data_IF_748557869049
#
_entry.id   IF_748557869049
#
_cell.length_a   1.000
_cell.length_b   1.000
_cell.length_c   1.000
_cell.angle_alpha   90.00
_cell.angle_beta   90.00
_cell.angle_gamma   90.00
#
_symmetry.space_group_name_H-M   'P 1'
#
loop_
_entity.id
_entity.type
_entity.pdbx_description
1 polymer ?
2 polymer ?
3 polymer ?
4 non-polymer ?
5 water ?
#
loop_
_entity_poly.entity_id
_entity_poly.type
_entity_poly.pdbx_seq_one_letter_code
_entity_poly.pdbx_strand_id
2 'polydeoxyribonucleotide' '(DA)(DA)(DG)(DT)(DT)(DA)(DA)(DC)(DG)(DC)(DT)(DT)(DA)(DA)(DC)(DG)(DT)(DT)(DA)(DA)(DG)(DG)(DG)(DT)(DT)(DA)(DA)(DT)' ?
3 'polydeoxyribonucleotide' '(DT)(DC)(DA)(DT)(DT)(DA)(DA)(DC)(DC)(DC)(DT)(DT)(DA)(DA)(DC)(DG)(DT)(DT)(DA)(DA)(DG)(DC)(DG)(DT)(DT)(DA)(DA)(DC)(DT)' ?
#
# COMPACT_ATOMS: atom_id res chain seq x y z
N UNK A 7 20.11 0.59 -9.15
CA UNK A 7 18.76 0.55 -8.62
C UNK A 7 18.20 1.96 -8.41
N UNK A 8 16.89 2.13 -8.63
CA UNK A 8 16.23 3.38 -8.23
C UNK A 8 16.05 3.43 -6.72
N UNK A 9 16.55 4.50 -6.10
CA UNK A 9 16.42 4.71 -4.67
C UNK A 9 15.07 5.37 -4.40
N UNK A 10 14.26 4.75 -3.54
CA UNK A 10 12.99 5.35 -3.14
C UNK A 10 13.25 6.53 -2.20
N UNK A 11 12.45 7.59 -2.27
CA UNK A 11 12.73 8.76 -1.40
C UNK A 11 12.64 8.44 0.08
N UNK A 12 11.80 7.50 0.48
CA UNK A 12 11.76 7.12 1.88
C UNK A 12 13.10 6.59 2.37
N UNK A 13 13.84 5.90 1.50
CA UNK A 13 15.17 5.42 1.85
C UNK A 13 16.08 6.58 2.24
N UNK A 14 16.08 7.65 1.42
CA UNK A 14 16.88 8.82 1.73
C UNK A 14 16.37 9.51 2.98
N UNK A 15 15.07 9.44 3.23
CA UNK A 15 14.55 10.04 4.45
C UNK A 15 14.85 9.17 5.67
N UNK A 16 14.68 7.85 5.54
CA UNK A 16 14.96 6.93 6.65
C UNK A 16 16.44 6.96 7.03
N UNK A 17 17.33 6.87 6.04
CA UNK A 17 18.75 6.66 6.34
C UNK A 17 19.55 7.95 6.45
N UNK A 18 19.19 9.01 5.73
CA UNK A 18 19.96 10.24 5.78
C UNK A 18 19.37 11.30 6.68
N UNK A 19 18.20 11.07 7.26
CA UNK A 19 17.62 12.11 8.11
C UNK A 19 17.10 11.54 9.42
N UNK A 20 16.26 10.52 9.36
CA UNK A 20 15.74 9.92 10.58
C UNK A 20 16.85 9.25 11.38
N UNK A 21 17.79 8.60 10.70
CA UNK A 21 18.86 7.93 11.40
C UNK A 21 19.95 8.89 11.83
N UNK A 22 20.19 9.96 11.05
CA UNK A 22 21.20 10.94 11.44
C UNK A 22 20.79 11.73 12.69
N UNK A 23 19.49 11.93 12.92
CA UNK A 23 19.04 12.72 14.05
C UNK A 23 18.24 11.91 15.07
N UNK A 24 18.28 10.58 14.97
CA UNK A 24 17.53 9.69 15.84
C UNK A 24 16.11 10.21 16.07
N UNK A 25 15.35 10.26 14.98
CA UNK A 25 13.94 10.65 15.00
C UNK A 25 13.14 9.43 14.56
N UNK A 26 12.20 9.00 15.39
CA UNK A 26 11.32 7.91 14.99
C UNK A 26 10.31 8.39 13.95
N UNK A 27 9.82 7.49 13.08
CA UNK A 27 8.72 7.86 12.18
C UNK A 27 7.58 8.55 12.89
N UNK A 28 7.17 8.05 14.06
CA UNK A 28 6.05 8.64 14.78
C UNK A 28 6.37 10.07 15.21
N UNK A 29 7.62 10.33 15.61
CA UNK A 29 7.98 11.65 16.09
C UNK A 29 8.00 12.66 14.95
N UNK A 30 8.65 12.30 13.83
CA UNK A 30 8.58 13.11 12.63
C UNK A 30 7.13 13.46 12.27
N UNK A 31 6.21 12.51 12.46
CA UNK A 31 4.82 12.75 12.11
C UNK A 31 4.23 13.87 12.94
N UNK A 32 4.45 13.84 14.27
CA UNK A 32 3.96 14.90 15.15
C UNK A 32 4.57 16.24 14.78
N UNK A 33 5.83 16.25 14.34
CA UNK A 33 6.51 17.49 14.03
C UNK A 33 6.02 18.06 12.70
N UNK A 34 5.74 17.20 11.72
CA UNK A 34 5.22 17.61 10.43
C UNK A 34 3.72 17.87 10.47
N UNK A 35 3.06 17.52 11.58
CA UNK A 35 1.62 17.68 11.73
C UNK A 35 0.84 16.87 10.68
N UNK A 36 1.27 15.62 10.44
CA UNK A 36 0.51 14.68 9.64
C UNK A 36 0.27 13.41 10.46
N UNK A 37 -0.64 12.57 9.97
CA UNK A 37 -0.89 11.31 10.66
C UNK A 37 0.30 10.37 10.56
N UNK A 38 0.42 9.47 11.55
CA UNK A 38 1.59 8.59 11.58
C UNK A 38 1.73 7.70 10.35
N UNK A 39 0.67 7.11 9.77
CA UNK A 39 0.86 6.33 8.53
C UNK A 39 1.43 7.15 7.38
N UNK A 40 1.26 8.48 7.38
CA UNK A 40 1.81 9.27 6.27
C UNK A 40 3.32 9.26 6.27
N UNK A 41 3.95 9.41 7.44
CA UNK A 41 5.40 9.31 7.50
C UNK A 41 5.84 7.85 7.42
N UNK A 42 5.13 6.95 8.11
CA UNK A 42 5.59 5.56 8.15
C UNK A 42 5.52 4.92 6.77
N UNK A 43 4.49 5.23 5.98
CA UNK A 43 4.42 4.59 4.67
C UNK A 43 5.54 5.09 3.75
N UNK A 44 5.98 6.34 3.91
CA UNK A 44 7.14 6.81 3.17
C UNK A 44 8.38 6.03 3.61
N UNK A 45 8.58 5.92 4.93
CA UNK A 45 9.75 5.24 5.47
C UNK A 45 9.81 3.79 4.97
N UNK A 46 8.67 3.09 4.98
CA UNK A 46 8.55 1.72 4.49
C UNK A 46 8.61 1.63 2.96
N UNK A 47 8.80 2.75 2.25
CA UNK A 47 8.82 2.77 0.79
C UNK A 47 7.54 2.23 0.17
N UNK A 48 6.40 2.50 0.81
CA UNK A 48 5.10 2.19 0.25
C UNK A 48 4.29 3.43 -0.10
N UNK A 49 4.92 4.60 -0.13
CA UNK A 49 4.20 5.82 -0.46
C UNK A 49 5.20 6.81 -1.02
N UNK A 50 4.79 7.53 -2.08
CA UNK A 50 5.64 8.55 -2.66
C UNK A 50 5.60 9.83 -1.85
N UNK A 51 6.49 10.76 -2.21
CA UNK A 51 6.41 12.08 -1.62
C UNK A 51 5.42 12.90 -2.43
N UNK A 52 4.34 13.34 -1.79
CA UNK A 52 3.44 14.31 -2.40
C UNK A 52 4.09 15.70 -2.35
N UNK A 53 3.57 16.62 -3.16
CA UNK A 53 4.06 18.00 -3.12
C UNK A 53 3.89 18.60 -1.73
N UNK A 54 2.77 18.33 -1.08
CA UNK A 54 2.54 18.82 0.27
C UNK A 54 3.54 18.22 1.26
N UNK A 55 3.87 16.94 1.10
CA UNK A 55 4.86 16.34 1.95
C UNK A 55 6.25 16.87 1.66
N UNK A 56 6.55 17.19 0.40
CA UNK A 56 7.84 17.81 0.07
C UNK A 56 7.98 19.18 0.70
N UNK A 57 6.88 19.89 0.89
CA UNK A 57 6.98 21.18 1.53
C UNK A 57 7.24 21.01 3.01
N UNK A 58 6.52 20.08 3.64
CA UNK A 58 6.72 19.82 5.06
C UNK A 58 8.13 19.30 5.33
N UNK A 59 8.62 18.39 4.49
CA UNK A 59 9.98 17.89 4.73
C UNK A 59 11.01 18.96 4.42
N UNK A 60 10.75 19.79 3.41
CA UNK A 60 11.66 20.89 3.13
C UNK A 60 11.74 21.87 4.30
N UNK A 61 10.58 22.17 4.89
CA UNK A 61 10.55 23.11 6.00
C UNK A 61 11.23 22.54 7.24
N UNK A 62 10.95 21.28 7.56
CA UNK A 62 11.49 20.71 8.79
C UNK A 62 13.00 20.58 8.74
N UNK A 63 13.54 20.07 7.63
CA UNK A 63 14.96 19.77 7.53
C UNK A 63 15.77 20.86 6.83
N UNK A 64 15.21 22.06 6.69
CA UNK A 64 15.90 23.18 6.02
C UNK A 64 16.59 22.75 4.73
N UNK A 65 15.92 21.89 3.97
CA UNK A 65 16.29 21.64 2.58
C UNK A 65 15.30 22.37 1.69
N UNK A 66 15.57 22.34 0.39
CA UNK A 66 14.53 22.82 -0.50
C UNK A 66 13.42 21.77 -0.60
N UNK A 67 12.22 22.24 -0.93
CA UNK A 67 11.16 21.31 -1.27
C UNK A 67 11.46 20.63 -2.60
N UNK A 68 12.00 21.38 -3.56
CA UNK A 68 12.33 20.80 -4.85
C UNK A 68 13.23 19.58 -4.69
N UNK A 69 14.09 19.58 -3.67
CA UNK A 69 14.96 18.42 -3.42
C UNK A 69 14.12 17.16 -3.29
N UNK A 70 13.07 17.22 -2.47
CA UNK A 70 12.20 16.06 -2.31
C UNK A 70 11.42 15.75 -3.58
N UNK A 71 10.96 16.79 -4.30
CA UNK A 71 10.24 16.54 -5.55
C UNK A 71 11.16 15.87 -6.57
N UNK A 72 12.43 16.29 -6.62
CA UNK A 72 13.37 15.70 -7.57
C UNK A 72 13.66 14.25 -7.22
N UNK A 73 13.76 13.92 -5.92
CA UNK A 73 13.92 12.51 -5.57
C UNK A 73 12.70 11.72 -6.00
N UNK A 74 11.51 12.28 -5.77
CA UNK A 74 10.30 11.57 -6.15
C UNK A 74 10.19 11.44 -7.66
N UNK A 75 10.51 12.51 -8.40
CA UNK A 75 10.25 12.48 -9.83
C UNK A 75 11.23 11.54 -10.53
N UNK A 76 12.48 11.54 -10.08
CA UNK A 76 13.45 10.60 -10.63
C UNK A 76 13.07 9.16 -10.30
N UNK A 77 12.55 8.93 -9.09
CA UNK A 77 12.12 7.59 -8.72
C UNK A 77 10.94 7.12 -9.56
N UNK A 78 9.88 7.95 -9.64
CA UNK A 78 8.71 7.49 -10.39
C UNK A 78 8.97 7.44 -11.88
N UNK A 79 9.92 8.23 -12.39
CA UNK A 79 10.32 8.04 -13.78
C UNK A 79 10.98 6.68 -13.99
N UNK A 80 11.94 6.31 -13.13
CA UNK A 80 12.63 5.02 -13.24
C UNK A 80 11.65 3.86 -13.13
N UNK A 81 10.82 3.89 -12.09
CA UNK A 81 9.76 2.89 -11.92
C UNK A 81 8.91 2.75 -13.17
N UNK A 82 8.37 3.86 -13.67
CA UNK A 82 7.51 3.78 -14.85
C UNK A 82 8.30 3.30 -16.05
N UNK A 83 9.57 3.71 -16.19
CA UNK A 83 10.36 3.22 -17.31
C UNK A 83 10.60 1.72 -17.22
N UNK A 84 10.85 1.22 -16.01
CA UNK A 84 11.02 -0.23 -15.79
C UNK A 84 9.72 -0.98 -16.09
N UNK A 85 8.59 -0.41 -15.69
CA UNK A 85 7.30 -1.04 -16.00
C UNK A 85 6.99 -1.01 -17.50
N UNK A 86 7.12 0.14 -18.18
CA UNK A 86 6.62 0.22 -19.57
C UNK A 86 7.59 0.79 -20.60
N UNK A 87 8.84 1.08 -20.23
CA UNK A 87 9.75 1.71 -21.19
C UNK A 87 9.97 0.90 -22.45
N UNK A 88 10.13 -0.42 -22.32
CA UNK A 88 10.38 -1.25 -23.49
C UNK A 88 9.17 -1.27 -24.41
N UNK A 89 7.97 -1.43 -23.84
CA UNK A 89 6.75 -1.40 -24.64
C UNK A 89 6.55 -0.03 -25.30
N UNK A 90 6.79 1.05 -24.56
CA UNK A 90 6.59 2.38 -25.09
C UNK A 90 7.54 2.65 -26.25
N UNK A 91 8.80 2.19 -26.12
CA UNK A 91 9.75 2.34 -27.22
C UNK A 91 9.30 1.54 -28.44
N UNK A 92 8.72 0.36 -28.21
CA UNK A 92 8.23 -0.46 -29.32
C UNK A 92 7.08 0.22 -30.06
N UNK A 93 6.21 0.94 -29.35
CA UNK A 93 4.99 1.45 -29.97
C UNK A 93 5.09 2.89 -30.43
N UNK A 94 6.19 3.59 -30.14
CA UNK A 94 6.37 4.96 -30.59
C UNK A 94 7.67 5.06 -31.40
N UNK A 95 7.57 5.56 -32.63
CA UNK A 95 8.77 5.91 -33.39
C UNK A 95 9.04 7.39 -33.25
N UNK A 96 10.27 7.79 -32.93
CA UNK A 96 10.54 9.22 -32.74
C UNK A 96 10.30 9.98 -34.04
N UNK A 97 9.91 11.24 -33.89
CA UNK A 97 9.84 12.19 -34.99
C UNK A 97 11.13 12.18 -35.79
N UNK A 98 11.08 11.64 -37.01
CA UNK A 98 12.27 11.25 -37.77
C UNK A 98 13.26 10.48 -36.89
N UNK B 1 8.34 28.51 -14.05
CA UNK B 1 8.01 29.86 -13.55
C UNK B 1 7.95 30.98 -14.61
N UNK B 2 6.94 31.84 -14.49
CA UNK B 2 6.73 32.91 -15.46
C UNK B 2 7.80 33.99 -15.33
N UNK B 3 7.98 34.76 -16.41
CA UNK B 3 8.93 35.86 -16.41
C UNK B 3 8.59 36.87 -15.31
N UNK B 4 7.31 37.23 -15.19
CA UNK B 4 6.89 38.12 -14.11
C UNK B 4 6.99 37.47 -12.74
N UNK B 5 7.31 36.17 -12.65
CA UNK B 5 7.49 35.50 -11.38
C UNK B 5 6.25 35.35 -10.53
N UNK B 6 5.07 35.62 -11.08
CA UNK B 6 3.83 35.62 -10.31
C UNK B 6 2.98 34.38 -10.52
N UNK B 7 3.42 33.42 -11.33
CA UNK B 7 2.67 32.19 -11.54
C UNK B 7 3.61 31.12 -12.08
N UNK B 8 3.35 29.85 -11.79
CA UNK B 8 4.12 28.76 -12.39
C UNK B 8 3.65 28.44 -13.79
N UNK B 9 4.57 27.93 -14.58
CA UNK B 9 4.29 27.53 -15.93
C UNK B 9 3.81 26.08 -15.96
N UNK B 10 2.69 25.84 -16.64
CA UNK B 10 2.19 24.47 -16.75
C UNK B 10 2.89 23.77 -17.91
N UNK B 11 3.23 22.48 -17.75
CA UNK B 11 3.98 21.79 -18.82
C UNK B 11 3.25 21.76 -20.14
N UNK B 12 1.92 21.73 -20.12
CA UNK B 12 1.16 21.78 -21.36
C UNK B 12 1.42 23.05 -22.15
N UNK B 13 1.67 24.16 -21.45
CA UNK B 13 2.04 25.39 -22.15
C UNK B 13 3.29 25.19 -22.97
N UNK B 14 4.30 24.50 -22.42
CA UNK B 14 5.52 24.21 -23.16
C UNK B 14 5.23 23.22 -24.27
N UNK B 15 4.36 22.25 -23.99
CA UNK B 15 4.04 21.23 -24.97
C UNK B 15 3.41 21.86 -26.21
N UNK B 16 2.44 22.74 -26.02
CA UNK B 16 1.79 23.26 -27.22
C UNK B 16 2.60 24.39 -27.85
N UNK B 17 3.19 25.30 -27.04
CA UNK B 17 3.88 26.45 -27.62
C UNK B 17 5.22 26.09 -28.23
N UNK B 18 5.99 25.20 -27.58
CA UNK B 18 7.36 24.91 -28.02
C UNK B 18 7.47 23.64 -28.87
N UNK B 19 6.40 22.87 -29.00
CA UNK B 19 6.49 21.62 -29.74
C UNK B 19 5.34 21.49 -30.73
N UNK B 20 4.10 21.64 -30.25
CA UNK B 20 2.97 21.46 -31.13
C UNK B 20 2.91 22.57 -32.19
N UNK B 21 3.04 23.82 -31.77
CA UNK B 21 3.07 24.91 -32.74
C UNK B 21 4.38 24.95 -33.52
N UNK B 22 5.49 24.55 -32.90
CA UNK B 22 6.77 24.56 -33.60
C UNK B 22 6.85 23.50 -34.70
N UNK B 23 5.96 22.51 -34.66
CA UNK B 23 5.99 21.39 -35.59
C UNK B 23 4.71 21.21 -36.39
N UNK B 24 3.71 22.07 -36.16
CA UNK B 24 2.37 21.97 -36.75
C UNK B 24 1.79 20.57 -36.57
N UNK B 25 1.62 20.20 -35.30
CA UNK B 25 1.01 18.94 -34.94
C UNK B 25 -0.24 19.22 -34.15
N UNK B 26 -1.32 18.57 -34.56
CA UNK B 26 -2.56 18.65 -33.84
C UNK B 26 -2.49 17.79 -32.56
N UNK B 27 -3.17 18.21 -31.48
CA UNK B 27 -3.27 17.33 -30.31
C UNK B 27 -3.76 15.94 -30.66
N UNK B 28 -4.82 15.84 -31.47
CA UNK B 28 -5.32 14.52 -31.85
C UNK B 28 -4.26 13.75 -32.60
N UNK B 29 -3.42 14.45 -33.38
CA UNK B 29 -2.37 13.75 -34.12
C UNK B 29 -1.25 13.31 -33.20
N UNK B 30 -0.88 14.15 -32.22
CA UNK B 30 0.08 13.71 -31.22
C UNK B 30 -0.43 12.49 -30.47
N UNK B 31 -1.73 12.44 -30.16
CA UNK B 31 -2.28 11.29 -29.44
C UNK B 31 -2.12 10.02 -30.26
N UNK B 32 -2.42 10.08 -31.55
CA UNK B 32 -2.20 8.93 -32.42
C UNK B 32 -0.73 8.51 -32.42
N UNK B 33 0.20 9.48 -32.45
CA UNK B 33 1.62 9.15 -32.45
C UNK B 33 2.06 8.53 -31.11
N UNK B 34 1.56 9.05 -29.99
CA UNK B 34 1.95 8.56 -28.67
C UNK B 34 1.23 7.27 -28.25
N UNK B 35 0.27 6.79 -29.04
CA UNK B 35 -0.62 5.66 -28.69
C UNK B 35 -1.37 5.90 -27.37
N UNK B 36 -1.88 7.11 -27.17
CA UNK B 36 -2.78 7.37 -26.05
C UNK B 36 -4.07 7.98 -26.59
N UNK B 37 -5.11 7.90 -25.78
CA UNK B 37 -6.40 8.48 -26.18
C UNK B 37 -6.28 10.00 -26.35
N UNK B 38 -7.08 10.52 -27.28
CA UNK B 38 -7.08 11.96 -27.57
C UNK B 38 -7.27 12.85 -26.34
N UNK B 39 -8.15 12.54 -25.36
CA UNK B 39 -8.29 13.47 -24.22
C UNK B 39 -7.04 13.57 -23.39
N UNK B 40 -6.16 12.56 -23.46
CA UNK B 40 -4.94 12.59 -22.67
C UNK B 40 -4.01 13.70 -23.15
N UNK B 41 -3.75 13.77 -24.45
CA UNK B 41 -2.95 14.85 -24.98
C UNK B 41 -3.70 16.18 -24.86
N UNK B 42 -4.99 16.20 -25.19
CA UNK B 42 -5.72 17.45 -25.22
C UNK B 42 -5.85 18.08 -23.84
N UNK B 43 -6.05 17.25 -22.80
CA UNK B 43 -6.16 17.80 -21.45
C UNK B 43 -4.82 18.33 -20.95
N UNK B 44 -3.70 17.78 -21.44
CA UNK B 44 -2.40 18.34 -21.13
C UNK B 44 -2.21 19.68 -21.86
N UNK B 45 -2.62 19.75 -23.13
CA UNK B 45 -2.46 20.97 -23.90
C UNK B 45 -3.34 22.09 -23.34
N UNK B 46 -4.51 21.76 -22.78
CA UNK B 46 -5.42 22.72 -22.14
C UNK B 46 -5.01 23.05 -20.73
N UNK B 47 -3.85 22.56 -20.27
CA UNK B 47 -3.37 22.75 -18.91
C UNK B 47 -4.41 22.32 -17.88
N UNK B 48 -5.18 21.30 -18.22
CA UNK B 48 -6.12 20.67 -17.28
C UNK B 48 -5.62 19.33 -16.76
N UNK B 49 -4.43 18.88 -17.15
CA UNK B 49 -3.91 17.61 -16.69
C UNK B 49 -2.41 17.72 -16.54
N UNK B 50 -1.89 17.07 -15.48
CA UNK B 50 -0.46 16.98 -15.32
C UNK B 50 0.16 15.94 -16.24
N UNK B 51 1.48 16.04 -16.38
CA UNK B 51 2.24 15.02 -17.12
C UNK B 51 2.58 13.89 -16.15
N UNK B 52 1.95 12.73 -16.34
CA UNK B 52 2.32 11.51 -15.66
C UNK B 52 3.73 11.06 -16.04
N UNK B 53 4.30 10.15 -15.24
CA UNK B 53 5.61 9.60 -15.57
C UNK B 53 5.58 8.83 -16.89
N UNK B 54 4.51 8.07 -17.13
CA UNK B 54 4.32 7.41 -18.42
C UNK B 54 4.29 8.43 -19.57
N UNK B 55 3.55 9.53 -19.40
CA UNK B 55 3.46 10.50 -20.48
C UNK B 55 4.80 11.19 -20.70
N UNK B 56 5.57 11.43 -19.64
CA UNK B 56 6.90 11.99 -19.84
C UNK B 56 7.78 11.05 -20.67
N UNK B 57 7.58 9.74 -20.57
CA UNK B 57 8.39 8.82 -21.34
C UNK B 57 7.98 8.88 -22.80
N UNK B 58 6.67 8.85 -23.06
CA UNK B 58 6.16 8.99 -24.43
C UNK B 58 6.65 10.29 -25.06
N UNK B 59 6.53 11.41 -24.34
CA UNK B 59 6.94 12.69 -24.90
C UNK B 59 8.44 12.71 -25.14
N UNK B 60 9.22 12.09 -24.26
CA UNK B 60 10.67 12.03 -24.43
C UNK B 60 11.06 11.28 -25.69
N UNK B 61 10.42 10.14 -25.93
CA UNK B 61 10.81 9.33 -27.07
C UNK B 61 10.41 10.02 -28.36
N UNK B 62 9.19 10.57 -28.39
CA UNK B 62 8.65 11.15 -29.61
C UNK B 62 9.41 12.39 -30.05
N UNK B 63 9.61 13.33 -29.13
CA UNK B 63 10.24 14.60 -29.44
C UNK B 63 11.76 14.61 -29.25
N UNK B 64 12.39 13.43 -29.12
CA UNK B 64 13.84 13.28 -28.93
C UNK B 64 14.31 13.98 -27.64
N UNK B 65 13.42 14.70 -26.97
CA UNK B 65 13.73 15.36 -25.73
C UNK B 65 14.07 14.32 -24.65
N UNK B 66 14.54 14.82 -23.50
CA UNK B 66 14.74 13.92 -22.38
C UNK B 66 13.44 13.80 -21.59
N UNK B 67 13.22 12.62 -21.00
CA UNK B 67 11.98 12.42 -20.24
C UNK B 67 12.00 13.20 -18.94
N UNK B 68 13.18 13.32 -18.32
CA UNK B 68 13.24 14.01 -17.04
C UNK B 68 12.94 15.50 -17.20
N UNK B 69 13.28 16.09 -18.36
CA UNK B 69 12.88 17.46 -18.64
C UNK B 69 11.39 17.66 -18.38
N UNK B 70 10.56 16.75 -18.91
CA UNK B 70 9.11 16.84 -18.69
C UNK B 70 8.74 16.64 -17.23
N UNK B 71 9.40 15.67 -16.55
CA UNK B 71 9.13 15.48 -15.11
C UNK B 71 9.49 16.73 -14.32
N UNK B 72 10.60 17.38 -14.70
CA UNK B 72 11.06 18.54 -13.96
C UNK B 72 10.08 19.69 -14.09
N UNK B 73 9.52 19.89 -15.28
CA UNK B 73 8.48 20.89 -15.47
C UNK B 73 7.28 20.58 -14.60
N UNK B 74 6.83 19.31 -14.61
CA UNK B 74 5.67 18.94 -13.82
C UNK B 74 5.91 19.13 -12.32
N UNK B 75 7.08 18.71 -11.82
CA UNK B 75 7.24 18.75 -10.36
C UNK B 75 7.36 20.19 -9.89
N UNK B 76 8.12 21.03 -10.60
CA UNK B 76 8.15 22.46 -10.28
C UNK B 76 6.75 23.07 -10.33
N UNK B 77 5.97 22.73 -11.36
CA UNK B 77 4.61 23.25 -11.41
C UNK B 77 3.77 22.74 -10.25
N UNK B 78 3.86 21.44 -9.93
CA UNK B 78 3.10 20.87 -8.81
C UNK B 78 3.57 21.42 -7.48
N UNK B 79 4.87 21.68 -7.36
CA UNK B 79 5.38 22.26 -6.11
C UNK B 79 4.87 23.68 -5.95
N UNK B 80 4.99 24.49 -7.02
CA UNK B 80 4.58 25.89 -6.96
C UNK B 80 3.09 26.02 -6.67
N UNK B 81 2.27 25.19 -7.28
CA UNK B 81 0.84 25.27 -7.06
C UNK B 81 0.45 24.70 -5.69
N UNK B 82 1.15 23.67 -5.21
CA UNK B 82 0.94 23.21 -3.84
C UNK B 82 1.35 24.28 -2.83
N UNK B 83 2.44 24.98 -3.10
CA UNK B 83 2.92 25.97 -2.15
C UNK B 83 2.02 27.20 -2.08
N UNK B 84 1.49 27.66 -3.23
CA UNK B 84 0.60 28.82 -3.21
C UNK B 84 -0.70 28.51 -2.48
N UNK B 85 -1.16 27.26 -2.51
CA UNK B 85 -2.39 26.88 -1.83
C UNK B 85 -2.19 26.66 -0.33
N UNK B 86 -1.03 26.16 0.09
CA UNK B 86 -0.85 25.70 1.46
C UNK B 86 0.47 26.08 2.11
N UNK B 87 1.36 26.78 1.41
CA UNK B 87 2.66 27.08 1.98
C UNK B 87 2.58 27.81 3.30
N UNK B 88 1.78 28.88 3.38
CA UNK B 88 1.75 29.64 4.63
C UNK B 88 1.27 28.76 5.77
N UNK B 89 0.25 27.95 5.56
CA UNK B 89 -0.29 27.18 6.67
C UNK B 89 0.71 26.14 7.14
N UNK B 90 1.37 25.46 6.20
CA UNK B 90 2.43 24.53 6.53
C UNK B 90 3.54 25.24 7.28
N UNK B 91 3.83 26.49 6.91
CA UNK B 91 4.91 27.22 7.56
C UNK B 91 4.56 27.55 9.00
N UNK B 92 3.29 27.80 9.29
CA UNK B 92 2.89 28.14 10.65
C UNK B 92 2.78 26.95 11.57
N UNK B 93 2.59 25.75 11.05
CA UNK B 93 2.40 24.61 11.95
C UNK B 93 3.64 23.73 12.08
N UNK B 94 4.73 24.03 11.37
CA UNK B 94 5.93 23.24 11.41
C UNK B 94 7.10 24.12 11.81
N UNK B 95 7.66 23.86 12.99
CA UNK B 95 8.89 24.49 13.43
C UNK B 95 10.07 23.68 12.90
N UNK B 96 11.02 24.28 12.21
CA UNK B 96 12.19 23.52 11.74
C UNK B 96 13.05 23.05 12.91
N UNK B 97 13.94 22.11 12.59
CA UNK B 97 14.82 21.51 13.61
C UNK B 97 15.79 22.52 14.22
N UNK C 6 4.08 -24.33 -5.23
CA UNK C 6 5.50 -24.00 -5.25
C UNK C 6 5.75 -22.51 -4.94
N UNK C 7 4.80 -21.89 -4.21
CA UNK C 7 4.78 -20.47 -3.85
C UNK C 7 3.52 -20.19 -3.01
N UNK C 8 3.56 -19.23 -2.07
CA UNK C 8 2.33 -18.87 -1.35
C UNK C 8 1.47 -17.93 -2.21
N UNK C 9 0.20 -18.27 -2.35
CA UNK C 9 -0.70 -17.56 -3.26
C UNK C 9 -1.53 -16.57 -2.48
N UNK C 10 -1.38 -15.28 -2.79
CA UNK C 10 -2.20 -14.25 -2.15
C UNK C 10 -3.67 -14.49 -2.47
N UNK C 11 -4.56 -14.32 -1.51
CA UNK C 11 -5.99 -14.55 -1.81
C UNK C 11 -6.50 -13.68 -2.94
N UNK C 12 -5.90 -12.51 -3.14
CA UNK C 12 -6.36 -11.62 -4.21
C UNK C 12 -6.14 -12.21 -5.59
N UNK C 13 -5.08 -12.99 -5.75
CA UNK C 13 -4.91 -13.81 -6.96
C UNK C 13 -6.15 -14.66 -7.23
N UNK C 14 -6.64 -15.39 -6.21
CA UNK C 14 -7.80 -16.25 -6.39
C UNK C 14 -9.01 -15.43 -6.77
N UNK C 15 -9.22 -14.31 -6.07
CA UNK C 15 -10.38 -13.45 -6.37
C UNK C 15 -10.29 -12.89 -7.79
N UNK C 16 -9.09 -12.52 -8.22
CA UNK C 16 -8.88 -11.91 -9.53
C UNK C 16 -9.07 -12.94 -10.66
N UNK C 17 -8.37 -14.08 -10.57
CA UNK C 17 -8.36 -15.05 -11.66
C UNK C 17 -9.55 -16.01 -11.62
N UNK C 18 -10.04 -16.38 -10.42
CA UNK C 18 -11.08 -17.39 -10.34
C UNK C 18 -12.48 -16.82 -10.26
N UNK C 19 -12.62 -15.56 -9.88
CA UNK C 19 -13.95 -14.98 -9.77
C UNK C 19 -14.08 -13.74 -10.63
N UNK C 20 -13.24 -12.71 -10.44
CA UNK C 20 -13.41 -11.47 -11.19
C UNK C 20 -13.29 -11.71 -12.68
N UNK C 21 -12.17 -12.28 -13.13
CA UNK C 21 -12.00 -12.48 -14.56
C UNK C 21 -12.83 -13.64 -15.09
N UNK C 22 -13.13 -14.63 -14.25
CA UNK C 22 -14.03 -15.71 -14.68
C UNK C 22 -15.43 -15.19 -14.95
N UNK C 23 -15.95 -14.36 -14.07
CA UNK C 23 -17.30 -13.80 -14.23
C UNK C 23 -17.33 -12.46 -14.98
N UNK C 24 -16.17 -11.98 -15.44
CA UNK C 24 -16.03 -10.66 -16.11
C UNK C 24 -16.63 -9.53 -15.28
N UNK C 25 -16.08 -9.37 -14.08
CA UNK C 25 -16.54 -8.37 -13.12
C UNK C 25 -15.35 -7.49 -12.76
N UNK C 26 -15.53 -6.19 -12.87
CA UNK C 26 -14.46 -5.26 -12.54
C UNK C 26 -14.39 -5.06 -11.04
N UNK C 27 -13.23 -4.67 -10.52
CA UNK C 27 -13.15 -4.38 -9.09
C UNK C 27 -14.21 -3.39 -8.64
N UNK C 28 -14.37 -2.28 -9.36
CA UNK C 28 -15.31 -1.25 -8.95
C UNK C 28 -16.73 -1.77 -8.92
N UNK C 29 -17.10 -2.59 -9.92
CA UNK C 29 -18.42 -3.22 -9.93
C UNK C 29 -18.58 -4.14 -8.71
N UNK C 30 -17.56 -4.96 -8.42
CA UNK C 30 -17.64 -5.85 -7.24
C UNK C 30 -17.77 -5.04 -5.95
N UNK C 31 -17.03 -3.94 -5.84
CA UNK C 31 -17.14 -3.10 -4.64
C UNK C 31 -18.57 -2.58 -4.47
N UNK C 32 -19.21 -2.15 -5.56
CA UNK C 32 -20.58 -1.66 -5.45
C UNK C 32 -21.52 -2.74 -4.93
N UNK C 33 -21.37 -3.97 -5.42
CA UNK C 33 -22.23 -5.06 -4.97
C UNK C 33 -21.90 -5.50 -3.54
N UNK C 34 -20.64 -5.42 -3.12
CA UNK C 34 -20.29 -5.77 -1.74
C UNK C 34 -20.61 -4.68 -0.73
N UNK C 35 -21.01 -3.48 -1.21
CA UNK C 35 -21.20 -2.27 -0.38
C UNK C 35 -19.93 -1.86 0.34
N UNK C 36 -18.79 -1.90 -0.35
CA UNK C 36 -17.54 -1.35 0.17
C UNK C 36 -16.97 -0.38 -0.85
N UNK C 37 -15.99 0.40 -0.41
CA UNK C 37 -15.31 1.33 -1.30
C UNK C 37 -14.47 0.58 -2.34
N UNK C 38 -14.26 1.24 -3.49
CA UNK C 38 -13.45 0.65 -4.54
C UNK C 38 -12.04 0.26 -4.12
N UNK C 39 -11.31 1.02 -3.27
CA UNK C 39 -9.95 0.56 -2.89
C UNK C 39 -9.96 -0.72 -2.08
N UNK C 40 -11.03 -1.01 -1.34
CA UNK C 40 -11.09 -2.25 -0.57
C UNK C 40 -11.04 -3.48 -1.47
N UNK C 41 -11.82 -3.50 -2.55
CA UNK C 41 -11.72 -4.63 -3.49
C UNK C 41 -10.43 -4.56 -4.29
N UNK C 42 -10.06 -3.37 -4.74
CA UNK C 42 -8.94 -3.22 -5.68
C UNK C 42 -7.58 -3.47 -5.02
N UNK C 43 -7.40 -3.04 -3.77
CA UNK C 43 -6.15 -3.35 -3.08
C UNK C 43 -5.98 -4.84 -2.84
N UNK C 44 -7.08 -5.58 -2.63
CA UNK C 44 -6.99 -7.03 -2.51
C UNK C 44 -6.56 -7.64 -3.85
N UNK C 45 -7.29 -7.30 -4.91
CA UNK C 45 -6.99 -7.76 -6.26
C UNK C 45 -5.55 -7.46 -6.67
N UNK C 46 -4.99 -6.35 -6.19
CA UNK C 46 -3.61 -6.02 -6.48
C UNK C 46 -2.65 -6.67 -5.50
N UNK C 47 -3.14 -7.56 -4.62
CA UNK C 47 -2.31 -8.27 -3.65
C UNK C 47 -1.58 -7.29 -2.73
N UNK C 48 -2.26 -6.20 -2.37
CA UNK C 48 -1.72 -5.20 -1.46
C UNK C 48 -2.49 -5.11 -0.15
N UNK C 49 -3.60 -5.83 -0.02
CA UNK C 49 -4.40 -5.91 1.19
C UNK C 49 -4.81 -7.35 1.40
N UNK C 50 -4.95 -7.77 2.67
CA UNK C 50 -5.43 -9.10 2.98
C UNK C 50 -6.95 -9.15 3.05
N UNK C 51 -7.49 -10.37 3.16
CA UNK C 51 -8.93 -10.54 3.37
C UNK C 51 -9.22 -10.39 4.85
N UNK C 52 -10.02 -9.40 5.21
CA UNK C 52 -10.51 -9.28 6.56
C UNK C 52 -11.64 -10.28 6.80
N UNK C 53 -11.90 -10.56 8.07
CA UNK C 53 -13.08 -11.33 8.46
C UNK C 53 -14.35 -10.77 7.84
N UNK C 54 -14.49 -9.43 7.82
CA UNK C 54 -15.67 -8.80 7.23
C UNK C 54 -15.78 -9.07 5.73
N UNK C 55 -14.67 -8.94 5.02
CA UNK C 55 -14.65 -9.17 3.58
C UNK C 55 -14.90 -10.62 3.21
N UNK C 56 -14.49 -11.57 4.07
CA UNK C 56 -14.76 -12.98 3.81
C UNK C 56 -16.24 -13.28 3.85
N UNK C 57 -16.94 -12.75 4.85
CA UNK C 57 -18.40 -12.86 4.87
C UNK C 57 -18.97 -12.28 3.59
N UNK C 58 -18.54 -11.05 3.24
CA UNK C 58 -19.08 -10.39 2.05
C UNK C 58 -18.79 -11.22 0.80
N UNK C 59 -17.55 -11.71 0.67
CA UNK C 59 -17.20 -12.44 -0.55
C UNK C 59 -17.96 -13.76 -0.63
N UNK C 60 -18.08 -14.46 0.50
CA UNK C 60 -18.78 -15.74 0.50
C UNK C 60 -20.26 -15.57 0.25
N UNK C 61 -20.87 -14.55 0.87
CA UNK C 61 -22.26 -14.23 0.59
C UNK C 61 -22.47 -13.93 -0.89
N UNK C 62 -21.59 -13.11 -1.49
CA UNK C 62 -21.84 -12.64 -2.83
C UNK C 62 -21.60 -13.72 -3.87
N UNK C 63 -20.54 -14.49 -3.71
CA UNK C 63 -20.13 -15.48 -4.70
C UNK C 63 -20.66 -16.89 -4.39
N UNK C 64 -21.59 -17.03 -3.44
CA UNK C 64 -22.22 -18.28 -3.02
C UNK C 64 -21.25 -19.16 -2.23
N UNK C 65 -19.94 -19.05 -2.46
CA UNK C 65 -18.92 -19.83 -1.75
C UNK C 65 -19.01 -19.72 -0.24
N UNK C 66 -18.13 -20.42 0.47
CA UNK C 66 -18.13 -20.35 1.92
C UNK C 66 -17.25 -19.21 2.39
N UNK C 67 -17.55 -18.69 3.57
CA UNK C 67 -16.72 -17.63 4.12
C UNK C 67 -15.42 -18.17 4.68
N UNK C 68 -15.44 -19.36 5.31
CA UNK C 68 -14.21 -19.95 5.83
C UNK C 68 -13.18 -20.17 4.73
N UNK C 69 -13.66 -20.53 3.52
CA UNK C 69 -12.76 -20.68 2.37
C UNK C 69 -11.82 -19.49 2.25
N UNK C 70 -12.38 -18.27 2.32
CA UNK C 70 -11.55 -17.06 2.20
C UNK C 70 -10.65 -16.89 3.41
N UNK C 71 -11.17 -17.17 4.61
CA UNK C 71 -10.35 -17.05 5.82
C UNK C 71 -9.14 -17.97 5.75
N UNK C 72 -9.32 -19.17 5.19
CA UNK C 72 -8.22 -20.13 5.15
C UNK C 72 -7.18 -19.71 4.13
N UNK C 73 -7.64 -19.21 2.96
CA UNK C 73 -6.72 -18.63 1.99
C UNK C 73 -5.85 -17.58 2.66
N UNK C 74 -6.47 -16.68 3.42
CA UNK C 74 -5.72 -15.64 4.10
C UNK C 74 -4.77 -16.22 5.13
N UNK C 75 -5.25 -17.11 6.01
CA UNK C 75 -4.40 -17.49 7.14
C UNK C 75 -3.22 -18.34 6.68
N UNK C 76 -3.40 -19.14 5.64
CA UNK C 76 -2.27 -19.85 5.05
C UNK C 76 -1.28 -18.88 4.41
N UNK C 77 -1.79 -17.87 3.71
CA UNK C 77 -0.88 -16.89 3.13
C UNK C 77 -0.10 -16.18 4.23
N UNK C 78 -0.79 -15.77 5.29
CA UNK C 78 -0.14 -15.02 6.37
C UNK C 78 0.86 -15.88 7.11
N UNK C 79 0.52 -17.16 7.35
CA UNK C 79 1.47 -18.04 8.02
C UNK C 79 2.72 -18.25 7.16
N UNK C 80 2.55 -18.56 5.87
CA UNK C 80 3.71 -18.74 4.99
C UNK C 80 4.52 -17.46 4.85
N UNK C 81 3.84 -16.31 4.86
CA UNK C 81 4.53 -15.05 4.74
C UNK C 81 5.35 -14.78 5.98
N UNK C 82 4.77 -15.07 7.15
CA UNK C 82 5.49 -14.91 8.40
C UNK C 82 6.64 -15.89 8.50
N UNK C 83 6.44 -17.11 8.02
CA UNK C 83 7.49 -18.12 8.16
C UNK C 83 8.70 -17.74 7.32
N UNK C 84 8.48 -17.46 6.04
CA UNK C 84 9.60 -17.12 5.15
C UNK C 84 10.37 -15.93 5.70
N UNK C 85 9.68 -15.03 6.39
CA UNK C 85 10.28 -13.82 6.94
C UNK C 85 11.06 -14.10 8.22
N UNK C 86 10.48 -14.85 9.15
CA UNK C 86 11.06 -14.98 10.49
C UNK C 86 11.21 -16.43 10.94
N UNK C 87 10.97 -17.40 10.07
CA UNK C 87 10.97 -18.79 10.47
C UNK C 87 12.27 -19.29 11.05
N UNK C 88 13.35 -19.25 10.27
CA UNK C 88 14.62 -19.80 10.74
C UNK C 88 15.09 -19.08 11.99
N UNK C 89 14.79 -17.79 12.13
CA UNK C 89 15.17 -17.06 13.33
C UNK C 89 14.38 -17.56 14.54
N UNK C 90 13.06 -17.66 14.42
CA UNK C 90 12.25 -18.18 15.51
C UNK C 90 12.73 -19.56 15.92
N UNK C 91 13.02 -20.41 14.93
CA UNK C 91 13.50 -21.75 15.24
C UNK C 91 14.85 -21.71 15.94
N UNK C 92 15.68 -20.71 15.64
CA UNK C 92 16.99 -20.64 16.27
C UNK C 92 16.90 -20.22 17.73
N UNK C 93 15.88 -19.45 18.12
CA UNK C 93 15.83 -18.86 19.44
C UNK C 93 14.87 -19.55 20.42
N UNK C 94 14.02 -20.45 19.94
CA UNK C 94 13.04 -21.12 20.78
C UNK C 94 13.38 -22.60 20.84
N UNK C 95 13.69 -23.10 22.05
CA UNK C 95 13.87 -24.53 22.22
C UNK C 95 12.56 -25.18 22.62
N UNK C 96 12.14 -26.25 21.97
CA UNK C 96 10.86 -26.89 22.33
C UNK C 96 10.90 -27.70 23.62
N UNK C 97 10.00 -28.67 23.77
CA UNK C 97 9.96 -29.51 24.97
C UNK C 97 10.22 -30.97 24.60
N UNK D 4 -20.72 -27.03 25.78
CA UNK D 4 -20.79 -26.16 24.60
C UNK D 4 -22.05 -25.30 24.63
N UNK D 5 -21.87 -23.98 24.57
CA UNK D 5 -22.98 -23.04 24.56
C UNK D 5 -23.11 -22.26 23.26
N UNK D 6 -22.59 -22.84 22.18
CA UNK D 6 -22.64 -22.24 20.84
C UNK D 6 -22.04 -20.84 20.81
N UNK D 7 -20.99 -20.64 21.60
CA UNK D 7 -20.12 -19.47 21.51
C UNK D 7 -18.78 -19.90 20.93
N UNK D 8 -18.13 -19.05 20.12
CA UNK D 8 -16.84 -19.44 19.55
C UNK D 8 -15.72 -19.43 20.60
N UNK D 9 -14.75 -20.29 20.38
CA UNK D 9 -13.67 -20.52 21.34
C UNK D 9 -12.48 -19.63 20.99
N UNK D 10 -12.18 -18.68 21.85
CA UNK D 10 -11.01 -17.84 21.67
C UNK D 10 -9.74 -18.67 21.86
N UNK D 11 -8.71 -18.48 21.02
CA UNK D 11 -7.52 -19.34 21.12
C UNK D 11 -6.83 -19.28 22.47
N UNK D 12 -6.97 -18.18 23.21
CA UNK D 12 -6.29 -18.08 24.49
C UNK D 12 -6.82 -19.07 25.52
N UNK D 13 -8.08 -19.45 25.38
CA UNK D 13 -8.64 -20.45 26.28
C UNK D 13 -8.06 -21.83 25.99
N UNK D 14 -7.77 -22.13 24.72
CA UNK D 14 -7.04 -23.35 24.41
C UNK D 14 -5.63 -23.26 24.98
N UNK D 15 -4.97 -22.13 24.80
CA UNK D 15 -3.62 -21.96 25.35
C UNK D 15 -3.59 -22.11 26.86
N UNK D 16 -4.68 -21.77 27.53
CA UNK D 16 -4.75 -21.96 28.96
C UNK D 16 -5.09 -23.41 29.31
N UNK D 17 -6.36 -23.76 29.17
CA UNK D 17 -6.93 -25.01 29.65
C UNK D 17 -6.33 -26.27 29.01
N UNK D 18 -5.48 -26.17 27.99
CA UNK D 18 -4.95 -27.35 27.34
C UNK D 18 -3.44 -27.34 27.19
N UNK D 19 -2.75 -26.25 27.55
CA UNK D 19 -1.31 -26.20 27.41
C UNK D 19 -0.67 -25.62 28.66
N UNK D 20 -1.15 -24.48 29.11
CA UNK D 20 -0.55 -23.84 30.29
C UNK D 20 -0.92 -24.55 31.58
N UNK D 21 -2.08 -25.20 31.64
CA UNK D 21 -2.45 -25.96 32.83
C UNK D 21 -1.99 -27.41 32.75
N UNK D 22 -2.12 -28.03 31.57
CA UNK D 22 -1.61 -29.39 31.35
C UNK D 22 -0.15 -29.51 31.78
N UNK D 23 0.72 -28.64 31.25
CA UNK D 23 2.13 -28.63 31.58
C UNK D 23 2.46 -27.76 32.80
N UNK D 24 1.44 -27.22 33.48
CA UNK D 24 1.59 -26.16 34.47
C UNK D 24 2.72 -25.20 34.15
N UNK D 25 2.50 -24.30 33.18
CA UNK D 25 3.49 -23.30 32.81
C UNK D 25 2.92 -21.92 33.07
N UNK D 26 3.78 -21.04 33.55
CA UNK D 26 3.42 -19.69 33.91
C UNK D 26 3.31 -18.84 32.64
N UNK D 27 2.25 -18.01 32.50
CA UNK D 27 2.24 -17.01 31.43
C UNK D 27 3.57 -16.30 31.28
N UNK D 28 4.16 -15.88 32.40
CA UNK D 28 5.44 -15.18 32.35
C UNK D 28 6.56 -16.13 31.96
N UNK D 29 6.48 -17.39 32.40
CA UNK D 29 7.49 -18.36 32.01
C UNK D 29 7.40 -18.68 30.52
N UNK D 30 6.18 -18.84 29.99
CA UNK D 30 6.00 -19.07 28.56
C UNK D 30 6.62 -17.94 27.73
N UNK D 31 6.48 -16.70 28.21
CA UNK D 31 7.00 -15.55 27.47
C UNK D 31 8.52 -15.57 27.41
N UNK D 32 9.17 -15.91 28.53
CA UNK D 32 10.62 -16.05 28.51
C UNK D 32 11.04 -17.16 27.56
N UNK D 33 10.23 -18.22 27.47
CA UNK D 33 10.56 -19.33 26.60
C UNK D 33 10.37 -18.98 25.13
N UNK D 34 9.36 -18.16 24.84
CA UNK D 34 9.07 -17.74 23.47
C UNK D 34 9.88 -16.53 23.01
N UNK D 35 10.78 -16.01 23.86
CA UNK D 35 11.56 -14.80 23.57
C UNK D 35 10.66 -13.67 23.10
N UNK D 36 9.59 -13.47 23.87
CA UNK D 36 8.52 -12.52 23.61
C UNK D 36 8.26 -11.79 24.92
N UNK D 37 7.71 -10.59 24.83
CA UNK D 37 7.41 -9.82 26.03
C UNK D 37 6.34 -10.51 26.86
N UNK D 38 6.31 -10.15 28.15
CA UNK D 38 5.32 -10.74 29.06
C UNK D 38 3.90 -10.34 28.70
N UNK D 39 3.58 -9.06 28.44
CA UNK D 39 2.19 -8.72 28.11
C UNK D 39 1.65 -9.44 26.88
N UNK D 40 2.52 -9.84 25.96
CA UNK D 40 2.06 -10.51 24.75
C UNK D 40 1.43 -11.86 25.07
N UNK D 41 2.12 -12.69 25.85
CA UNK D 41 1.54 -13.96 26.26
C UNK D 41 0.35 -13.72 27.16
N UNK D 42 0.49 -12.80 28.11
CA UNK D 42 -0.58 -12.61 29.08
C UNK D 42 -1.87 -12.15 28.43
N UNK D 43 -1.78 -11.27 27.42
CA UNK D 43 -2.99 -10.79 26.75
C UNK D 43 -3.69 -11.91 25.99
N UNK D 44 -2.93 -12.81 25.37
CA UNK D 44 -3.53 -13.97 24.70
C UNK D 44 -4.22 -14.86 25.72
N UNK D 45 -3.55 -15.16 26.83
CA UNK D 45 -4.12 -15.99 27.89
C UNK D 45 -5.41 -15.38 28.40
N UNK D 46 -5.40 -14.06 28.61
CA UNK D 46 -6.51 -13.27 29.12
C UNK D 46 -7.62 -13.04 28.09
N UNK D 47 -7.47 -13.58 26.87
CA UNK D 47 -8.46 -13.45 25.80
C UNK D 47 -8.66 -12.00 25.34
N UNK D 48 -7.62 -11.18 25.46
CA UNK D 48 -7.64 -9.79 25.04
C UNK D 48 -6.81 -9.51 23.80
N UNK D 49 -6.20 -10.54 23.20
CA UNK D 49 -5.42 -10.37 21.99
C UNK D 49 -5.56 -11.64 21.16
N UNK D 50 -5.45 -11.49 19.85
CA UNK D 50 -5.51 -12.63 18.97
C UNK D 50 -4.14 -13.27 18.76
N UNK D 51 -4.13 -14.42 18.08
CA UNK D 51 -2.88 -15.10 17.77
C UNK D 51 -2.36 -14.58 16.44
N UNK D 52 -1.31 -13.78 16.48
CA UNK D 52 -0.64 -13.32 15.27
C UNK D 52 0.05 -14.47 14.57
N UNK D 53 0.37 -14.28 13.29
CA UNK D 53 1.08 -15.33 12.57
C UNK D 53 2.45 -15.60 13.20
N UNK D 54 3.11 -14.56 13.70
CA UNK D 54 4.39 -14.76 14.38
C UNK D 54 4.21 -15.64 15.62
N UNK D 55 3.12 -15.41 16.36
CA UNK D 55 2.87 -16.16 17.58
C UNK D 55 2.45 -17.61 17.30
N UNK D 56 1.73 -17.85 16.20
CA UNK D 56 1.37 -19.22 15.87
C UNK D 56 2.61 -20.04 15.54
N UNK D 57 3.61 -19.42 14.90
CA UNK D 57 4.87 -20.13 14.67
C UNK D 57 5.53 -20.47 15.99
N UNK D 58 5.50 -19.52 16.94
CA UNK D 58 6.23 -19.68 18.18
C UNK D 58 5.58 -20.74 19.07
N UNK D 59 4.25 -20.72 19.17
CA UNK D 59 3.58 -21.74 19.96
C UNK D 59 3.70 -23.10 19.30
N UNK D 60 3.55 -23.15 17.98
CA UNK D 60 3.74 -24.39 17.28
C UNK D 60 5.11 -24.98 17.53
N UNK D 61 6.13 -24.13 17.57
CA UNK D 61 7.49 -24.60 17.76
C UNK D 61 7.72 -25.06 19.20
N UNK D 62 7.24 -24.27 20.17
CA UNK D 62 7.48 -24.59 21.58
C UNK D 62 6.74 -25.85 22.00
N UNK D 63 5.43 -25.88 21.78
CA UNK D 63 4.55 -26.92 22.26
C UNK D 63 4.45 -28.11 21.31
N UNK D 64 5.28 -28.16 20.27
CA UNK D 64 5.25 -29.23 19.28
C UNK D 64 3.82 -29.45 18.74
N UNK D 65 3.21 -28.37 18.27
CA UNK D 65 1.97 -28.50 17.52
C UNK D 65 2.16 -27.88 16.15
N UNK D 66 1.15 -28.06 15.31
CA UNK D 66 1.14 -27.36 14.04
C UNK D 66 1.04 -25.85 14.29
N UNK D 67 1.78 -25.07 13.51
CA UNK D 67 1.55 -23.63 13.52
C UNK D 67 0.18 -23.32 12.95
N UNK D 68 -0.23 -24.04 11.91
CA UNK D 68 -1.52 -23.78 11.29
C UNK D 68 -2.69 -24.13 12.22
N UNK D 69 -2.48 -25.04 13.17
CA UNK D 69 -3.52 -25.31 14.17
C UNK D 69 -3.92 -24.02 14.88
N UNK D 70 -2.94 -23.21 15.29
CA UNK D 70 -3.26 -21.95 15.93
C UNK D 70 -3.90 -20.96 14.96
N UNK D 71 -3.40 -20.88 13.72
CA UNK D 71 -3.99 -19.96 12.75
C UNK D 71 -5.44 -20.29 12.50
N UNK D 72 -5.78 -21.59 12.46
CA UNK D 72 -7.15 -21.99 12.22
C UNK D 72 -8.03 -21.66 13.40
N UNK D 73 -7.50 -21.79 14.61
CA UNK D 73 -8.28 -21.42 15.79
C UNK D 73 -8.63 -19.95 15.75
N UNK D 74 -7.66 -19.12 15.34
CA UNK D 74 -7.88 -17.68 15.28
C UNK D 74 -8.85 -17.32 14.17
N UNK D 75 -8.71 -17.93 12.99
CA UNK D 75 -9.57 -17.53 11.88
C UNK D 75 -11.02 -17.89 12.15
N UNK D 76 -11.28 -19.12 12.63
CA UNK D 76 -12.65 -19.53 12.96
C UNK D 76 -13.24 -18.65 14.03
N UNK D 77 -12.43 -18.20 14.98
CA UNK D 77 -12.94 -17.31 16.02
C UNK D 77 -13.30 -15.96 15.42
N UNK D 78 -12.33 -15.29 14.77
CA UNK D 78 -12.63 -13.93 14.32
C UNK D 78 -13.63 -13.93 13.17
N UNK D 79 -13.72 -15.01 12.40
CA UNK D 79 -14.84 -15.13 11.47
C UNK D 79 -16.16 -15.20 12.23
N UNK D 80 -16.20 -16.02 13.29
CA UNK D 80 -17.45 -16.17 14.05
C UNK D 80 -17.86 -14.87 14.71
N UNK D 81 -16.89 -14.18 15.33
CA UNK D 81 -17.27 -12.94 16.01
C UNK D 81 -17.61 -11.84 15.02
N UNK D 82 -16.97 -11.82 13.84
CA UNK D 82 -17.42 -10.87 12.83
C UNK D 82 -18.81 -11.21 12.36
N UNK D 83 -19.12 -12.50 12.22
CA UNK D 83 -20.46 -12.84 11.77
C UNK D 83 -21.50 -12.46 12.81
N UNK D 84 -21.20 -12.70 14.08
CA UNK D 84 -22.13 -12.34 15.15
C UNK D 84 -22.39 -10.84 15.18
N UNK D 85 -21.35 -10.03 14.93
CA UNK D 85 -21.51 -8.58 15.00
C UNK D 85 -22.06 -7.97 13.72
N UNK D 86 -21.87 -8.59 12.55
CA UNK D 86 -22.27 -7.94 11.31
C UNK D 86 -22.95 -8.84 10.29
N UNK D 87 -23.03 -10.16 10.49
CA UNK D 87 -23.54 -11.02 9.44
C UNK D 87 -24.93 -10.64 8.99
N UNK D 88 -25.81 -10.35 9.93
CA UNK D 88 -27.19 -10.05 9.57
C UNK D 88 -27.27 -8.77 8.75
N UNK D 89 -26.44 -7.77 9.07
CA UNK D 89 -26.42 -6.56 8.27
C UNK D 89 -25.82 -6.82 6.89
N UNK D 90 -24.75 -7.61 6.84
CA UNK D 90 -24.12 -7.93 5.56
C UNK D 90 -25.07 -8.69 4.65
N UNK D 91 -25.82 -9.64 5.21
CA UNK D 91 -26.74 -10.41 4.39
C UNK D 91 -27.86 -9.53 3.88
N UNK D 92 -28.25 -8.51 4.65
CA UNK D 92 -29.33 -7.62 4.23
C UNK D 92 -28.92 -6.76 3.04
N UNK D 93 -27.68 -6.29 2.98
CA UNK D 93 -27.31 -5.32 1.96
C UNK D 93 -26.64 -5.94 0.73
N UNK D 94 -26.25 -7.21 0.77
CA UNK D 94 -25.61 -7.87 -0.35
C UNK D 94 -26.56 -8.93 -0.90
N UNK D 95 -26.89 -8.83 -2.19
CA UNK D 95 -27.62 -9.83 -2.94
C UNK D 95 -26.65 -10.68 -3.76
N UNK D 96 -26.85 -11.97 -3.83
CA UNK D 96 -25.73 -12.88 -4.07
C UNK D 96 -25.47 -13.31 -5.51
N UNK D 97 -25.78 -12.47 -6.50
CA UNK D 97 -25.41 -12.76 -7.89
C UNK D 97 -26.07 -14.06 -8.37
N UNK D 98 -27.39 -14.11 -8.27
CA UNK D 98 -28.14 -15.34 -8.53
C UNK D 98 -29.61 -15.11 -8.23
X LIG G 1 -4.06 -10.50 46.30
X LIG G 1 -5.49 -10.46 45.88
X LIG G 1 -3.60 -9.91 47.60
X LIG G 1 -3.48 -11.99 46.22
X LIG G 1 -3.20 -12.59 44.95
X LIG G 1 -2.09 -13.63 45.07
X LIG G 1 -0.80 -12.99 44.94
X LIG G 1 -2.05 -14.41 46.40
X LIG G 1 -1.75 -15.78 46.16
X LIG G 1 -0.90 -13.73 47.14
X LIG G 1 0.03 -13.48 45.96
X LIG G 1 1.17 -12.53 46.21
X LIG G 1 0.96 -11.25 46.71
X LIG G 1 -0.14 -10.79 47.00
X LIG G 1 2.12 -10.51 46.87
X LIG G 1 3.42 -10.93 46.58
X LIG G 1 4.40 -10.20 46.75
X LIG G 1 3.52 -12.28 46.05
X LIG G 1 4.83 -12.86 45.70
X LIG G 1 2.42 -12.98 45.90
#
# INVERSE_FOLDING_TARGET
MATNGMRPIHPGEILRDEFLMEFDISPAALARALKVSAPTVNDIVREQRGISADMAIRLGRYFDTSAQFWMNLQSEYSLATAYAANGKQIEHEIEPLLAHG
MATNGMRPIHPGEILRDEFLMEFDISPAALARALKVSAPTVNDIVREQRGISADMAIRLGRYFDTSAQFWMNLQSEYSLATAYAANGKQIEHEIEPLLAHG
MATNGMRPIHPGEILRDEFLMEFDISPAALARALKVSAPTVNDIVREQRGISADMAIRLGRYFDTSAQFWMNLQSEYSLATAYAANGKQIEHEIEPLLAHG
MATNGMRPIHPGEILRDEFLMEFDISPAALARALKVSAPTVNDIVREQRGISADMAIRLGRYFDTSAQFWMNLQSEYSLATAYAANGKQIEHEIEPLLAHG
TMP P O1P O2P O5' C5' C4' O4' C3' O3' C2' C1' N1 C2 O2 N3 C4 O4 C5 C5M C6
#
